data_IF_610871951415
#
_entry.id   IF_610871951415
#
_cell.length_a   1.000
_cell.length_b   1.000
_cell.length_c   1.000
_cell.angle_alpha   90.00
_cell.angle_beta   90.00
_cell.angle_gamma   90.00
#
_symmetry.space_group_name_H-M   'P 1'
#
loop_
_entity.id
_entity.type
_entity.pdbx_description
1 polymer ?
#
# COMPACT_ATOMS: atom_id res chain seq x y z
N UNK A 1 -20.59 -6.11 -19.19
CA UNK A 1 -18.89 -5.61 -18.93
C UNK A 1 -18.90 -5.12 -21.16
N UNK A 2 -19.34 -6.09 -22.23
CA UNK A 2 -19.39 -5.07 -23.10
C UNK A 2 -19.80 -4.22 -23.58
N UNK A 3 -21.44 -3.97 -23.08
CA UNK A 3 -22.28 -2.75 -23.01
C UNK A 3 -21.46 -1.56 -22.27
N UNK A 4 -20.58 -1.95 -21.71
CA UNK A 4 -20.07 -0.62 -20.84
C UNK A 4 -18.62 -0.38 -21.38
N UNK A 5 -18.21 -1.12 -21.82
CA UNK A 5 -16.78 -1.04 -22.80
C UNK A 5 -17.20 -0.51 -24.38
N UNK A 6 -18.76 -0.83 -24.62
CA UNK A 6 -18.90 0.23 -26.06
C UNK A 6 -19.15 1.14 -25.78
N UNK A 7 -19.76 1.61 -24.53
CA UNK A 7 -20.58 2.58 -23.81
C UNK A 7 -19.09 3.64 -23.19
N UNK A 8 -17.86 3.31 -23.38
CA UNK A 8 -16.76 3.84 -22.98
C UNK A 8 -16.63 4.18 -21.10
N UNK A 9 -17.55 3.32 -20.32
CA UNK A 9 -17.66 3.28 -19.36
C UNK A 9 -16.53 2.71 -18.26
N UNK A 10 -16.10 1.80 -18.78
CA UNK A 10 -14.82 1.08 -18.59
C UNK A 10 -13.72 0.90 -19.75
N UNK A 11 -12.66 0.78 -19.51
CA UNK A 11 -11.30 0.35 -20.38
C UNK A 11 -10.67 -0.49 -19.74
N UNK A 12 -10.71 -1.62 -20.71
CA UNK A 12 -9.53 -2.76 -20.45
C UNK A 12 -8.16 -2.63 -20.56
N UNK A 13 -7.88 -2.95 -19.56
CA UNK A 13 -6.21 -2.92 -19.72
C UNK A 13 -5.30 -4.06 -20.38
N UNK A 14 -4.73 -3.02 -21.18
CA UNK A 14 -3.63 -4.26 -21.51
C UNK A 14 -2.52 -5.75 -20.86
N UNK A 15 -2.96 -6.38 -20.94
CA UNK A 15 -2.64 -8.01 -20.18
C UNK A 15 -1.41 -7.50 -19.71
N UNK A 16 -1.10 -8.18 -18.27
CA UNK A 16 0.21 -8.65 -17.87
C UNK A 16 -0.01 -10.00 -17.75
N UNK A 17 0.57 -10.75 -18.72
CA UNK A 17 0.89 -12.11 -18.25
C UNK A 17 1.86 -12.49 -17.14
N UNK A 18 1.65 -13.20 -16.10
CA UNK A 18 1.99 -13.37 -15.07
C UNK A 18 1.66 -14.48 -14.36
N UNK A 19 2.10 -15.82 -14.29
CA UNK A 19 1.63 -17.13 -13.37
C UNK A 19 1.09 -18.02 -14.08
N UNK A 20 1.81 -19.15 -13.90
CA UNK A 20 1.49 -20.70 -14.85
C UNK A 20 0.21 -20.82 -14.15
N UNK A 21 -0.78 -21.36 -14.60
CA UNK A 21 -1.63 -22.37 -14.16
C UNK A 21 -2.60 -21.98 -15.29
N UNK A 22 -2.97 -22.99 -16.12
CA UNK A 22 -4.01 -22.96 -17.13
C UNK A 22 -5.15 -23.14 -16.44
N UNK A 23 -6.29 -21.84 -17.59
CA UNK A 23 -7.55 -22.43 -16.84
C UNK A 23 -8.60 -20.98 -15.83
N UNK A 24 -8.73 -20.32 -16.79
CA UNK A 24 -9.88 -19.46 -16.78
C UNK A 24 -9.23 -17.97 -17.45
N UNK A 25 -9.47 -17.23 -17.99
CA UNK A 25 -9.19 -15.79 -18.95
C UNK A 25 -9.73 -14.73 -17.88
N UNK A 26 -9.33 -14.64 -17.67
CA UNK A 26 -10.18 -12.61 -16.48
C UNK A 26 -9.28 -11.83 -17.22
N UNK A 27 -10.11 -10.92 -17.74
CA UNK A 27 -10.12 -9.90 -18.13
C UNK A 27 -10.05 -8.41 -16.80
N UNK A 28 -8.79 -7.95 -16.83
CA UNK A 28 -8.53 -6.61 -15.72
C UNK A 28 -9.22 -5.32 -16.55
N UNK A 29 -10.32 -4.80 -15.82
CA UNK A 29 -11.38 -3.79 -16.04
C UNK A 29 -10.91 -2.13 -15.15
N UNK A 30 -10.72 -1.11 -16.34
CA UNK A 30 -10.67 0.20 -15.32
C UNK A 30 -11.95 1.02 -15.54
N UNK A 31 -12.14 1.31 -14.53
CA UNK A 31 -13.50 2.57 -14.35
C UNK A 31 -12.60 3.46 -15.55
N UNK A 32 -13.29 3.89 -16.56
CA UNK A 32 -12.96 4.76 -17.86
C UNK A 32 -13.35 6.29 -16.84
N UNK A 33 -12.93 7.72 -17.60
CA UNK A 33 -13.65 8.63 -17.07
C UNK A 33 -15.17 8.85 -17.20
N UNK A 34 -15.70 8.35 -18.46
CA UNK A 34 -17.52 8.47 -18.45
C UNK A 34 -17.81 7.36 -17.21
N UNK A 35 -17.36 6.27 -16.85
CA UNK A 35 -18.04 5.76 -15.71
C UNK A 35 -17.81 6.55 -15.13
N UNK A 36 -16.47 7.06 -14.59
CA UNK A 36 -16.55 8.04 -13.48
C UNK A 36 -17.38 9.03 -13.06
N UNK A 37 -18.01 9.71 -14.35
CA UNK A 37 -18.63 10.64 -14.20
C UNK A 37 -19.92 9.83 -14.20
N UNK A 38 -20.27 9.13 -14.28
CA UNK A 38 -21.60 8.13 -13.96
C UNK A 38 -21.83 7.80 -12.53
N UNK A 39 -20.63 7.34 -12.30
CA UNK A 39 -20.38 7.46 -10.17
C UNK A 39 -20.97 8.45 -9.51
N UNK A 40 -20.11 9.88 -10.38
CA UNK A 40 -20.21 10.84 -9.91
C UNK A 40 -21.63 11.75 -10.28
N UNK A 41 -22.48 11.06 -10.75
CA UNK A 41 -24.12 11.94 -10.87
C UNK A 41 -24.76 10.92 -9.69
N UNK A 42 -24.55 10.31 -9.02
CA UNK A 42 -24.94 9.77 -7.55
C UNK A 42 -24.37 10.73 -6.29
N UNK A 43 -23.17 11.28 -6.45
CA UNK A 43 -22.43 11.47 -5.64
C UNK A 43 -22.53 12.91 -5.71
N UNK A 44 -22.90 13.54 -5.15
CA UNK A 44 -23.56 15.40 -5.01
C UNK A 44 -22.11 16.17 -5.41
N UNK A 45 -21.26 15.80 -6.03
CA UNK A 45 -19.83 16.72 -6.18
C UNK A 45 -19.46 16.37 -7.46
N UNK A 46 -19.73 17.87 -8.16
CA UNK A 46 -19.43 18.21 -9.95
C UNK A 46 -18.19 18.26 -9.74
N UNK A 47 -17.06 16.78 -9.85
CA UNK A 47 -15.68 17.27 -10.06
C UNK A 47 -14.84 17.24 -11.72
N UNK A 48 -13.93 18.50 -11.78
CA UNK A 48 -13.63 18.40 -13.09
C UNK A 48 -13.15 16.91 -13.76
N UNK A 49 -14.08 16.46 -15.53
CA UNK A 49 -13.80 15.16 -15.49
C UNK A 49 -12.38 15.03 -16.33
N UNK A 50 -11.26 14.24 -15.74
CA UNK A 50 -10.35 13.59 -16.39
C UNK A 50 -10.55 12.60 -17.39
N UNK A 51 -10.45 13.15 -18.80
CA UNK A 51 -10.36 12.45 -19.98
C UNK A 51 -9.03 11.65 -19.84
N UNK A 52 -9.37 10.42 -19.72
CA UNK A 52 -8.41 8.60 -20.15
C UNK A 52 -6.88 8.91 -19.61
N UNK A 53 -6.95 8.90 -18.63
CA UNK A 53 -5.36 7.88 -17.84
C UNK A 53 -4.65 6.67 -19.01
N UNK A 54 -3.83 7.57 -19.53
CA UNK A 54 -2.90 6.66 -20.29
C UNK A 54 -1.65 7.02 -19.20
N UNK A 55 -1.63 6.12 -18.13
CA UNK A 55 -0.27 6.20 -17.04
C UNK A 55 0.04 5.02 -17.47
N UNK A 56 1.15 5.00 -17.27
CA UNK A 56 2.71 4.08 -17.30
C UNK A 56 2.17 2.26 -17.31
N UNK A 57 2.64 1.06 -17.61
CA UNK A 57 2.12 -0.10 -17.24
C UNK A 57 2.60 -0.05 -15.68
N UNK A 58 4.15 0.31 -15.45
CA UNK A 58 4.38 0.59 -13.89
C UNK A 58 3.67 1.12 -13.06
N UNK A 59 3.07 2.17 -13.43
CA UNK A 59 1.52 2.85 -12.16
C UNK A 59 0.60 2.20 -12.35
N UNK A 60 0.21 1.56 -13.23
CA UNK A 60 -1.25 0.71 -13.47
C UNK A 60 -1.10 -0.88 -12.55
N UNK A 61 0.34 -1.08 -12.57
CA UNK A 61 0.42 -2.68 -11.73
C UNK A 61 0.68 -2.15 -10.34
N UNK A 62 1.40 -0.79 -10.05
CA UNK A 62 1.20 -0.49 -9.01
C UNK A 62 -0.02 -0.42 -8.24
N UNK A 63 -1.03 0.16 -8.92
CA UNK A 63 -2.63 0.73 -8.56
C UNK A 63 -3.00 -0.53 -8.06
N UNK A 64 -3.05 -1.60 -9.18
CA UNK A 64 -3.88 -3.09 -8.91
C UNK A 64 -3.22 -3.66 -7.89
N UNK A 65 -1.63 -3.79 -7.64
CA UNK A 65 -0.95 -4.06 -6.19
C UNK A 65 -1.55 -3.51 -5.38
N UNK A 66 -1.81 -2.26 -5.29
CA UNK A 66 -2.70 -1.48 -3.83
C UNK A 66 -3.97 -2.38 -4.15
N UNK A 67 -4.73 -2.43 -4.98
CA UNK A 67 -6.17 -2.48 -4.92
C UNK A 67 -6.33 -4.15 -4.82
N UNK A 68 -5.30 -5.18 -5.02
CA UNK A 68 -5.13 -6.20 -4.60
C UNK A 68 -5.24 -6.63 -3.29
N UNK A 69 -4.34 -5.65 -2.41
CA UNK A 69 -4.26 -5.80 -1.21
C UNK A 69 -5.27 -5.02 -0.48
N UNK A 70 -6.05 -4.29 -0.61
CA UNK A 70 -7.05 -4.02 -0.12
C UNK A 70 -8.30 -4.90 -0.09
N UNK A 71 -8.60 -5.74 -1.26
CA UNK A 71 -9.34 -6.52 -1.73
C UNK A 71 -8.79 -8.41 -1.05
N UNK A 72 -8.18 -8.47 -0.57
CA UNK A 72 -7.10 -9.52 0.26
C UNK A 72 -7.77 -9.64 1.29
N UNK A 73 -7.36 -7.97 1.88
CA UNK A 73 -7.76 -7.72 3.40
C UNK A 73 -9.43 -8.00 3.43
N UNK A 74 -10.37 -7.40 2.60
CA UNK A 74 -11.80 -7.22 2.76
C UNK A 74 -12.42 -8.70 3.08
N UNK A 75 -11.32 -9.68 1.92
CA UNK A 75 -11.81 -10.78 1.76
C UNK A 75 -11.25 -11.97 3.50
N UNK A 76 -10.60 -11.16 3.61
CA UNK A 76 -10.20 -11.92 5.05
C UNK A 76 -10.98 -11.56 6.47
N UNK A 77 -11.36 -10.47 6.47
CA UNK A 77 -12.49 -9.78 6.82
C UNK A 77 -13.78 -10.72 7.27
N UNK A 78 -14.00 -10.86 5.79
CA UNK A 78 -15.74 -11.40 5.40
C UNK A 78 -15.15 -13.38 5.81
N UNK A 79 -14.07 -13.64 5.68
CA UNK A 79 -13.56 -15.07 6.29
C UNK A 79 -13.63 -14.71 8.01
N UNK A 80 -13.65 -13.57 8.90
CA UNK A 80 -13.45 -13.73 10.17
C UNK A 80 -12.16 -13.68 10.72
N UNK A 81 -11.28 -13.61 9.60
CA UNK A 81 -9.60 -13.97 10.03
C UNK A 81 -8.91 -12.54 10.71
N UNK A 82 -9.46 -11.41 10.20
CA UNK A 82 -9.30 -10.23 11.29
C UNK A 82 -10.46 -9.36 10.71
N UNK A 83 -10.32 -7.98 11.68
CA UNK A 83 -11.53 -6.73 11.16
C UNK A 83 -10.62 -5.61 11.09
N UNK A 84 -10.93 -5.21 9.52
CA UNK A 84 -10.60 -3.66 9.00
C UNK A 84 -11.10 -2.82 9.37
N UNK A 85 -10.39 -1.95 9.89
CA UNK A 85 -10.90 -0.74 10.78
C UNK A 85 -11.07 0.43 9.59
N UNK A 86 -9.93 0.49 8.97
CA UNK A 86 -9.53 1.70 7.56
C UNK A 86 -8.53 1.18 6.38
N UNK A 87 -8.63 1.89 5.23
CA UNK A 87 -8.06 1.73 4.56
C UNK A 87 -7.94 2.81 3.87
N UNK A 88 -6.45 3.60 3.82
CA UNK A 88 -6.22 4.77 2.59
C UNK A 88 -5.70 4.47 2.13
N UNK A 89 -5.36 4.42 0.59
CA UNK A 89 -4.40 4.18 -0.54
C UNK A 89 -3.71 5.82 -1.03
N UNK A 90 -2.92 5.82 -1.46
CA UNK A 90 -2.94 7.04 -1.98
C UNK A 90 -3.36 7.83 -2.38
N UNK A 91 -3.58 8.94 -3.20
CA UNK A 91 -2.34 10.19 -1.68
C UNK A 91 -2.92 10.83 -0.24
N UNK A 92 -4.51 9.37 -0.27
CA UNK A 92 -5.21 9.80 1.08
C UNK A 92 -4.48 9.56 1.87
N UNK A 93 -3.47 8.78 2.38
CA UNK A 93 -2.46 8.21 3.50
C UNK A 93 -1.07 9.02 3.01
N UNK A 94 -1.26 10.05 2.69
CA UNK A 94 0.28 10.56 2.46
C UNK A 94 0.14 11.57 3.85
N UNK A 95 1.72 11.92 4.65
CA UNK A 95 1.74 12.76 5.52
C UNK A 95 2.91 14.26 5.29
N UNK A 96 2.64 15.20 5.62
CA UNK A 96 3.55 16.26 5.47
C UNK A 96 3.93 16.72 6.69
N UNK A 97 4.74 16.90 6.98
CA UNK A 97 5.99 17.70 7.97
C UNK A 97 6.95 18.54 7.60
N UNK A 98 7.45 18.84 8.93
CA UNK A 98 8.56 19.78 8.67
C UNK A 98 9.97 19.10 8.54
N UNK A 99 10.79 18.75 7.91
CA UNK A 99 11.97 18.48 7.61
C UNK A 99 13.20 19.12 8.58
N UNK A 100 14.12 18.36 8.64
CA UNK A 100 15.36 19.18 9.69
C UNK A 100 15.95 20.44 9.02
N UNK A 101 15.34 21.30 7.73
CA UNK A 101 15.98 22.18 7.39
C UNK A 101 14.88 23.44 6.61
N UNK A 102 13.50 23.46 7.48
CA UNK A 102 12.43 24.36 7.56
C UNK A 102 11.70 23.99 5.74
N UNK A 103 12.24 23.15 5.08
CA UNK A 103 11.59 22.11 3.55
C UNK A 103 10.68 21.57 4.04
N UNK A 104 9.18 21.68 3.38
CA UNK A 104 8.02 20.83 3.82
C UNK A 104 8.29 19.39 3.23
N UNK A 105 8.58 18.40 4.07
CA UNK A 105 8.42 16.69 3.09
C UNK A 105 7.42 16.30 3.29
N UNK A 106 7.41 15.32 2.28
CA UNK A 106 5.64 14.69 2.35
C UNK A 106 6.33 13.28 2.07
N UNK A 107 5.67 12.59 3.13
CA UNK A 107 5.88 11.45 3.32
C UNK A 107 4.90 10.78 2.48
N UNK A 108 4.70 9.91 1.59
CA UNK A 108 4.27 9.51 0.17
C UNK A 108 4.19 7.50 0.37
N UNK A 109 3.46 7.07 1.66
CA UNK A 109 3.25 5.74 1.88
C UNK A 109 1.61 5.09 0.19
N UNK A 110 2.29 3.73 0.25
CA UNK A 110 1.21 3.27 -1.20
C UNK A 110 0.03 3.02 -0.78
N UNK A 111 -0.06 2.54 0.89
CA UNK A 111 -1.68 2.63 1.48
C UNK A 111 -1.11 3.15 2.99
N UNK A 112 -2.10 2.78 3.95
CA UNK A 112 -1.67 3.00 5.23
C UNK A 112 -3.13 2.29 5.97
N UNK A 113 -3.32 1.06 6.87
CA UNK A 113 -3.91 0.32 7.00
C UNK A 113 -4.28 0.27 8.63
N UNK A 114 -5.51 -0.02 9.38
CA UNK A 114 -5.99 -0.34 10.67
C UNK A 114 -6.94 -1.55 10.45
N UNK A 115 -6.40 -2.16 11.20
CA UNK A 115 -6.82 -3.49 11.74
C UNK A 115 -7.13 -4.52 13.12
N UNK A 116 -7.59 -5.06 13.29
CA UNK A 116 -7.76 -5.57 14.85
C UNK A 116 -7.97 -6.87 14.66
N UNK A 117 -6.84 -7.91 15.16
CA UNK A 117 -6.44 -9.28 15.95
C UNK A 117 -6.89 -9.43 16.70
N UNK A 118 -8.01 -10.35 17.26
CA UNK A 118 -8.88 -10.50 18.51
C UNK A 118 -9.43 -9.14 19.01
N UNK A 119 -8.22 -9.11 19.99
CA UNK A 119 -8.26 -7.84 21.72
C UNK A 119 -7.57 -6.66 20.82
N UNK A 120 -6.19 -7.27 19.62
CA UNK A 120 -5.57 -5.96 19.53
C UNK A 120 -5.42 -5.40 18.49
N UNK A 121 -5.70 -3.94 18.50
CA UNK A 121 -5.45 -3.20 17.10
C UNK A 121 -4.29 -2.68 16.90
N UNK A 122 -3.74 -3.00 15.42
CA UNK A 122 -2.15 -2.99 14.40
C UNK A 122 -2.54 -1.63 13.34
N UNK A 123 -1.69 -0.84 13.29
CA UNK A 123 -1.66 -0.31 11.88
C UNK A 123 -0.27 -0.26 11.22
N UNK A 124 -0.28 0.02 10.08
CA UNK A 124 0.91 -0.35 9.36
C UNK A 124 0.85 1.05 8.18
N UNK A 125 1.64 1.81 7.66
CA UNK A 125 2.45 1.80 6.44
C UNK A 125 2.62 1.24 5.59
N UNK A 126 1.90 1.01 4.53
CA UNK A 126 2.65 -0.13 3.33
C UNK A 126 3.01 0.07 2.33
N UNK A 127 4.10 -0.40 1.32
CA UNK A 127 4.65 0.12 0.48
C UNK A 127 5.01 -1.48 0.29
N UNK A 128 4.47 -1.13 -1.45
CA UNK A 128 4.27 -2.16 -2.26
C UNK A 128 5.55 -2.25 -3.25
N UNK A 129 6.96 -2.98 -2.96
CA UNK A 129 7.83 -3.20 -3.94
C UNK A 129 7.33 -3.97 -5.50
N UNK A 130 7.24 -3.44 -6.17
CA UNK A 130 7.16 -4.08 -7.58
C UNK A 130 8.95 -5.12 -8.45
N UNK A 131 9.77 -4.84 -7.74
CA UNK A 131 11.09 -5.08 -8.00
C UNK A 131 11.86 -4.02 -8.85
N UNK A 132 10.76 -2.85 -9.07
CA UNK A 132 11.31 -1.74 -9.77
C UNK A 132 12.50 -0.67 -9.12
N UNK A 133 12.48 -0.51 -7.92
CA UNK A 133 12.95 0.25 -7.22
C UNK A 133 14.59 -0.15 -6.96
N UNK A 134 15.67 1.01 -7.01
CA UNK A 134 17.49 0.42 -6.66
C UNK A 134 17.18 0.85 -4.99
N UNK A 135 18.65 -0.05 -4.99
CA UNK A 135 18.53 0.44 -3.26
C UNK A 135 18.69 1.52 -2.87
N UNK A 136 19.42 2.52 -3.55
CA UNK A 136 19.16 4.13 -3.16
C UNK A 136 18.09 4.79 -2.96
N UNK A 137 16.85 4.23 -3.79
CA UNK A 137 15.56 4.81 -3.90
C UNK A 137 15.09 4.23 -2.11
N UNK A 138 15.05 3.10 -2.09
CA UNK A 138 14.64 2.70 -1.18
C UNK A 138 15.24 2.81 0.11
N UNK A 139 16.39 2.53 0.34
CA UNK A 139 17.20 3.43 1.45
C UNK A 139 17.02 5.34 1.88
N UNK A 140 16.38 6.12 0.54
CA UNK A 140 15.55 7.10 0.58
C UNK A 140 14.63 7.21 1.33
N UNK A 141 13.46 6.34 0.84
CA UNK A 141 12.26 5.98 1.35
C UNK A 141 12.14 5.86 3.05
N UNK A 142 13.18 4.98 3.59
CA UNK A 142 13.12 4.31 4.71
C UNK A 142 14.27 5.64 5.56
N UNK A 143 14.82 5.98 4.61
CA UNK A 143 15.35 7.51 5.87
C UNK A 143 13.99 8.49 5.94
N UNK A 144 13.39 8.72 5.35
CA UNK A 144 11.90 9.88 4.86
C UNK A 144 11.10 9.00 6.12
N UNK A 145 10.85 7.91 6.44
CA UNK A 145 9.73 7.42 7.51
C UNK A 145 10.70 7.39 8.95
N UNK A 146 12.19 7.37 9.39
CA UNK A 146 12.81 7.33 10.10
C UNK A 146 13.05 9.21 10.32
N UNK A 147 13.34 9.83 9.52
CA UNK A 147 12.44 11.76 9.90
C UNK A 147 11.40 12.33 10.45
N UNK A 148 9.94 10.86 9.68
CA UNK A 148 9.00 11.44 9.93
C UNK A 148 8.80 10.34 11.49
N UNK A 149 8.98 9.94 11.72
CA UNK A 149 8.58 9.09 13.10
C UNK A 149 9.80 9.43 14.50
N UNK A 150 10.55 10.45 13.78
CA UNK A 150 11.41 11.41 14.87
C UNK A 150 10.68 12.77 14.95
N UNK A 151 9.63 13.12 14.18
CA UNK A 151 8.64 14.49 14.50
C UNK A 151 7.62 14.19 15.35
N UNK A 152 7.37 12.79 16.23
CA UNK A 152 6.22 12.14 16.84
C UNK A 152 4.81 12.49 16.52
N UNK A 153 4.65 13.20 15.18
CA UNK A 153 3.01 13.96 14.93
C UNK A 153 2.76 12.43 14.66
N UNK A 154 2.45 11.79 14.19
CA UNK A 154 1.82 10.05 13.72
C UNK A 154 1.23 9.92 15.40
N UNK A 155 2.21 9.66 16.42
CA UNK A 155 2.27 9.33 17.43
C UNK A 155 1.31 10.32 18.61
N UNK A 156 1.47 11.26 18.17
CA UNK A 156 0.42 12.45 19.15
C UNK A 156 -0.83 12.28 18.19
N UNK A 157 -1.09 11.75 17.30
CA UNK A 157 -2.44 11.64 16.63
C UNK A 157 -3.10 10.73 16.68
N UNK A 158 -2.40 9.23 16.97
CA UNK A 158 -2.97 7.62 17.15
C UNK A 158 -2.71 7.44 17.88
N UNK A 159 -1.62 7.69 18.86
CA UNK A 159 -1.43 7.11 20.60
C UNK A 159 0.08 6.34 19.84
N UNK A 160 0.66 5.52 18.52
CA UNK A 160 1.09 4.94 18.13
C UNK A 160 1.82 5.31 16.64
N UNK A 161 3.32 5.27 16.51
CA UNK A 161 3.88 5.20 15.05
C UNK A 161 2.99 4.00 14.52
N UNK A 162 2.70 3.44 13.03
CA UNK A 162 2.70 2.64 12.29
C UNK A 162 3.54 1.91 11.84
N UNK A 163 3.90 0.35 11.91
CA UNK A 163 4.52 -0.11 11.41
C UNK A 163 4.58 0.13 9.84
N UNK A 164 6.04 -0.08 9.19
CA UNK A 164 6.46 0.37 8.06
C UNK A 164 6.34 -1.13 6.99
N UNK A 165 5.20 -2.04 6.41
CA UNK A 165 5.52 -3.05 6.09
C UNK A 165 5.93 -2.69 4.42
N UNK A 166 7.13 -3.14 4.00
CA UNK A 166 7.18 -3.37 2.82
C UNK A 166 6.72 -4.88 2.13
N UNK A 167 6.01 -5.28 1.17
CA UNK A 167 5.27 -6.07 0.50
C UNK A 167 6.19 -6.34 -1.10
N UNK A 168 6.84 -6.85 -0.85
CA UNK A 168 8.01 -7.64 -2.03
C UNK A 168 7.80 -9.05 -3.02
N UNK A 169 7.86 -8.94 -4.43
CA UNK A 169 7.51 -9.96 -5.05
C UNK A 169 7.97 -11.55 -4.91
N UNK A 170 9.24 -11.46 -4.01
CA UNK A 170 9.96 -12.73 -4.07
C UNK A 170 10.76 -12.55 -3.04
N UNK A 171 11.93 -13.67 -2.32
CA UNK A 171 12.62 -14.01 -1.52
C UNK A 171 13.56 -13.19 -1.77
N UNK A 172 14.09 -13.55 -3.33
CA UNK A 172 15.61 -12.31 -3.58
C UNK A 172 15.39 -10.74 -3.32
N UNK A 173 14.26 -10.60 -3.57
CA UNK A 173 13.95 -8.79 -3.37
C UNK A 173 13.46 -9.02 -1.80
N UNK A 174 12.85 -9.68 -0.77
CA UNK A 174 12.93 -9.62 0.35
C UNK A 174 14.55 -10.09 1.23
N UNK A 175 15.49 -10.69 0.54
CA UNK A 175 16.45 -10.48 1.00
C UNK A 175 17.54 -8.60 0.82
N UNK A 176 17.39 -8.68 -0.39
CA UNK A 176 17.77 -7.36 -0.85
C UNK A 176 17.43 -6.28 0.08
N UNK A 177 15.90 -6.17 0.54
CA UNK A 177 15.19 -5.12 1.13
C UNK A 177 15.75 -5.88 2.47
N UNK A 178 16.04 -6.45 3.24
CA UNK A 178 16.60 -6.80 4.67
C UNK A 178 17.50 -6.07 4.54
N UNK A 179 18.74 -6.31 3.91
CA UNK A 179 20.10 -5.59 3.87
C UNK A 179 20.38 -4.45 3.28
N UNK A 180 19.19 -3.85 2.99
CA UNK A 180 19.03 -2.31 2.87
C UNK A 180 18.96 -1.55 4.07
N UNK A 181 18.02 -2.62 4.63
CA UNK A 181 17.20 -1.79 5.79
C UNK A 181 18.09 -2.10 7.17
N UNK A 182 19.14 -2.91 7.11
CA UNK A 182 19.76 -3.16 8.55
C UNK A 182 20.58 -2.68 8.10
N UNK A 183 20.71 -1.05 6.84
CA UNK A 183 22.28 -0.24 7.15
C UNK A 183 21.55 1.04 7.74
N UNK A 184 20.39 1.17 8.39
CA UNK A 184 19.39 2.08 8.70
C UNK A 184 20.20 2.28 10.37
N UNK A 185 20.17 3.04 11.30
CA UNK A 185 20.28 3.15 12.80
C UNK A 185 19.46 2.38 13.17
N UNK A 186 20.03 1.57 14.50
CA UNK A 186 18.81 0.60 15.06
C UNK A 186 17.66 0.65 15.70
N UNK A 187 17.29 2.03 16.29
CA UNK A 187 16.36 2.22 16.17
C UNK A 187 14.89 2.64 15.39
N UNK A 188 15.74 2.74 14.04
CA UNK A 188 14.87 3.22 13.00
C UNK A 188 14.48 1.65 12.68
N UNK A 189 15.19 0.44 12.41
CA UNK A 189 15.53 -0.66 12.08
C UNK A 189 13.94 -1.69 12.54
N UNK A 190 14.12 -1.07 13.54
CA UNK A 190 12.72 -1.73 14.52
C UNK A 190 11.53 -1.08 13.82
N UNK A 191 11.46 -0.12 12.95
CA UNK A 191 9.81 0.64 12.62
C UNK A 191 9.68 -0.46 11.21
N UNK A 192 10.72 -1.17 10.47
CA UNK A 192 10.93 -1.87 9.24
C UNK A 192 10.36 -3.09 9.71
N UNK A 193 9.28 -3.55 8.09
CA UNK A 193 9.26 -4.93 8.45
C UNK A 193 9.01 -5.22 6.85
N UNK A 194 9.18 -6.23 6.44
CA UNK A 194 9.26 -6.83 5.08
C UNK A 194 8.96 -8.21 5.02
N UNK A 195 8.07 -8.21 4.15
CA UNK A 195 6.97 -9.33 3.80
C UNK A 195 6.78 -9.76 2.57
N UNK A 196 6.67 -11.15 1.87
CA UNK A 196 6.27 -11.52 0.72
C UNK A 196 4.90 -10.92 0.11
N UNK A 197 4.59 -10.27 -0.66
CA UNK A 197 3.20 -9.81 -0.80
C UNK A 197 1.86 -11.21 -1.17
N UNK A 198 2.70 -12.23 -1.35
CA UNK A 198 1.31 -13.37 -0.99
C UNK A 198 1.03 -13.55 0.16
N UNK A 199 2.13 -12.94 1.03
CA UNK A 199 1.91 -13.44 2.59
C UNK A 199 0.96 -12.43 3.12
N UNK A 200 0.85 -11.47 2.80
CA UNK A 200 0.81 -9.96 2.94
C UNK A 200 -0.58 -10.31 4.20
N UNK A 201 -1.90 -11.06 3.78
CA UNK A 201 -2.74 -10.82 4.90
C UNK A 201 -2.19 -11.64 5.84
N UNK A 202 -1.49 -12.74 5.73
CA UNK A 202 -1.37 -13.78 6.94
C UNK A 202 -0.05 -13.12 8.06
N UNK A 203 0.69 -11.85 7.72
CA UNK A 203 1.46 -11.18 8.01
C UNK A 203 0.70 -10.26 8.99
N UNK A 204 -0.02 -9.56 8.21
CA UNK A 204 -0.98 -8.31 8.93
C UNK A 204 -1.83 -9.26 9.62
N UNK A 205 -2.48 -10.12 9.45
CA UNK A 205 -3.24 -10.66 10.70
C UNK A 205 -2.54 -11.94 11.43
N UNK A 206 -1.10 -11.94 11.81
CA UNK A 206 -1.01 -12.51 12.62
C UNK A 206 -0.11 -11.47 13.38
N UNK A 207 -0.10 -11.63 15.07
CA UNK A 207 0.95 -10.84 16.14
C UNK A 207 2.21 -11.42 15.72
N UNK A 208 3.11 -10.13 15.49
CA UNK A 208 4.66 -10.07 16.28
C UNK A 208 4.36 -11.22 17.85
N UNK A 209 5.22 -12.34 17.35
CA UNK A 209 5.22 -13.07 18.43
C UNK A 209 5.92 -11.64 19.59
N UNK A 210 5.43 -11.74 20.97
CA UNK A 210 6.11 -10.88 21.64
C UNK A 210 7.94 -10.84 22.11
N UNK A 211 8.25 -11.48 21.75
CA UNK A 211 10.01 -11.37 21.76
C UNK A 211 10.46 -10.12 21.68
N UNK A 212 9.71 -9.16 20.67
CA UNK A 212 10.74 -8.17 20.40
C UNK A 212 9.93 -6.99 21.16
N UNK A 213 9.32 -7.18 22.35
CA UNK A 213 8.88 -5.97 22.96
C UNK A 213 9.86 -5.72 24.40
N UNK A 214 10.45 -6.45 24.63
CA UNK A 214 10.96 -6.34 25.77
C UNK A 214 12.72 -5.63 26.07
N UNK A 215 12.91 -4.62 25.06
CA UNK A 215 13.98 -4.17 25.04
C UNK A 215 13.02 -2.57 24.70
N UNK A 216 12.56 -2.38 25.77
CA UNK A 216 11.99 -0.58 25.84
C UNK A 216 12.89 0.01 26.83
#
# INVERSE_FOLDING_TARGET
MQRLSELGAVVRMERSIGGVRAGSQGFVYGIAGLGQAVLALDASAAGRHRRTWETSPAHQNHVLAITELAVSLVVATRAGRLELLDFQPEPACWRTFSGSAVESVTLKPDAFVRLVIGDLERSAFVEIDLSSESRTVIARKARVYAAYWQTGLEAQRHGVFPEVLWLVPDERREARMREVLSRLPTAAQALFAVARRSDAVSYLGTLPDAATEAGR
#
